data_IF_230899996216
#
_entry.id   IF_230899996216
#
_cell.length_a   1.000
_cell.length_b   1.000
_cell.length_c   1.000
_cell.angle_alpha   90.00
_cell.angle_beta   90.00
_cell.angle_gamma   90.00
#
_symmetry.space_group_name_H-M   'P 1'
#
loop_
_entity.id
_entity.type
_entity.pdbx_description
1 polymer ?
#
# COMPACT_ATOMS: atom_id res chain seq x y z
N UNK A 1 2.47 -0.57 -87.69
CA UNK A 1 1.65 -1.22 -86.89
C UNK A 1 2.02 -1.70 -85.91
N UNK A 2 2.15 -1.46 -84.81
CA UNK A 2 2.86 -1.81 -83.77
C UNK A 2 2.06 -1.43 -82.43
N UNK A 3 0.42 -0.75 -82.36
CA UNK A 3 0.08 -0.07 -81.33
C UNK A 3 -1.36 -0.67 -80.83
N UNK A 4 -1.67 -1.51 -81.34
CA UNK A 4 -3.03 -2.81 -81.30
C UNK A 4 -3.02 -3.75 -80.16
N UNK A 5 -2.27 -4.32 -79.40
CA UNK A 5 -2.35 -5.17 -78.76
C UNK A 5 -2.07 -5.31 -77.18
N UNK A 6 -1.73 -4.11 -77.26
CA UNK A 6 -1.82 -4.31 -75.48
C UNK A 6 -3.33 -3.78 -74.34
N UNK A 7 -4.17 -3.71 -75.39
CA UNK A 7 -5.18 -3.79 -74.30
C UNK A 7 -6.37 -4.77 -74.35
N UNK A 8 -5.92 -6.04 -75.04
CA UNK A 8 -6.79 -7.18 -75.03
C UNK A 8 -6.06 -8.32 -73.61
N UNK A 9 -5.35 -7.75 -73.28
CA UNK A 9 -4.37 -8.62 -72.05
C UNK A 9 -4.87 -8.38 -70.77
N UNK A 10 -5.21 -6.69 -70.80
CA UNK A 10 -5.92 -6.47 -69.13
C UNK A 10 -7.25 -6.64 -69.11
N UNK A 11 -8.10 -7.11 -70.06
CA UNK A 11 -9.47 -7.23 -69.61
C UNK A 11 -9.46 -8.66 -69.28
N UNK A 12 -8.87 -9.55 -69.65
CA UNK A 12 -8.37 -11.10 -69.36
C UNK A 12 -7.83 -11.48 -68.14
N UNK A 13 -7.09 -10.18 -67.52
CA UNK A 13 -6.94 -10.78 -66.05
C UNK A 13 -7.50 -10.00 -64.62
N UNK A 14 -8.72 -9.34 -65.33
CA UNK A 14 -9.84 -8.54 -64.37
C UNK A 14 -11.20 -9.63 -64.68
N UNK A 15 -11.38 -10.68 -65.83
CA UNK A 15 -12.47 -11.27 -65.48
C UNK A 15 -12.31 -12.86 -64.84
N UNK A 16 -10.75 -12.69 -64.61
CA UNK A 16 -10.43 -14.20 -63.96
C UNK A 16 -10.69 -13.83 -62.70
N UNK A 17 -10.16 -12.54 -62.07
CA UNK A 17 -10.62 -12.09 -60.92
C UNK A 17 -11.79 -11.68 -60.08
N UNK A 18 -12.59 -11.53 -61.38
CA UNK A 18 -14.27 -11.56 -60.85
C UNK A 18 -14.57 -12.67 -60.56
N UNK A 19 -14.33 -13.78 -61.64
CA UNK A 19 -14.64 -15.06 -61.26
C UNK A 19 -14.52 -16.23 -60.30
N UNK A 20 -12.87 -15.81 -59.90
CA UNK A 20 -11.98 -16.39 -58.87
C UNK A 20 -13.00 -15.71 -57.12
N UNK A 21 -13.71 -14.52 -57.17
CA UNK A 21 -14.33 -13.43 -56.06
C UNK A 21 -15.63 -13.96 -55.89
N UNK A 22 -15.89 -14.58 -57.15
CA UNK A 22 -17.90 -15.23 -56.67
C UNK A 22 -17.41 -16.64 -56.17
N UNK A 23 -16.76 -17.31 -55.52
CA UNK A 23 -16.72 -18.59 -55.23
C UNK A 23 -16.39 -18.33 -53.34
N UNK A 24 -16.77 -17.10 -53.23
CA UNK A 24 -16.97 -16.81 -51.51
C UNK A 24 -18.19 -16.71 -51.21
N UNK A 25 -19.12 -17.36 -51.25
CA UNK A 25 -20.52 -17.53 -50.24
C UNK A 25 -20.60 -19.22 -50.65
N UNK A 26 -20.16 -19.76 -49.88
CA UNK A 26 -20.80 -21.16 -49.29
C UNK A 26 -21.53 -20.88 -48.66
N UNK A 27 -23.07 -20.89 -48.55
CA UNK A 27 -23.78 -20.39 -47.40
C UNK A 27 -23.55 -21.33 -46.49
N UNK A 28 -23.74 -20.39 -45.63
CA UNK A 28 -23.58 -21.36 -44.25
C UNK A 28 -25.13 -21.69 -44.04
N UNK A 29 -24.95 -22.80 -44.89
CA UNK A 29 -26.46 -24.04 -44.40
C UNK A 29 -26.34 -24.22 -42.85
N UNK A 30 -27.38 -23.15 -42.34
CA UNK A 30 -27.95 -23.40 -40.82
C UNK A 30 -27.87 -25.09 -40.47
N UNK A 31 -26.76 -26.09 -40.30
CA UNK A 31 -26.88 -26.85 -40.10
C UNK A 31 -27.98 -27.26 -38.80
N UNK A 32 -29.24 -28.23 -39.03
CA UNK A 32 -30.22 -28.08 -37.89
C UNK A 32 -29.67 -28.80 -36.90
N UNK A 33 -29.86 -28.48 -35.68
CA UNK A 33 -29.17 -30.06 -34.56
C UNK A 33 -29.67 -30.74 -34.49
N UNK A 34 -29.21 -31.87 -34.85
CA UNK A 34 -29.51 -33.23 -34.71
C UNK A 34 -29.13 -33.68 -33.69
N UNK A 35 -30.11 -34.38 -32.60
CA UNK A 35 -30.12 -35.48 -31.61
C UNK A 35 -28.79 -36.29 -31.49
N UNK A 36 -28.26 -36.59 -30.42
CA UNK A 36 -27.32 -37.35 -30.31
C UNK A 36 -27.36 -38.01 -28.85
N UNK A 37 -26.22 -38.18 -28.17
CA UNK A 37 -26.19 -38.91 -26.77
C UNK A 37 -26.24 -37.61 -25.57
N UNK A 38 -26.41 -37.62 -24.89
CA UNK A 38 -26.51 -37.30 -23.29
C UNK A 38 -27.90 -35.96 -23.70
N UNK A 39 -28.04 -35.60 -24.93
CA UNK A 39 -29.32 -34.69 -24.98
C UNK A 39 -30.69 -35.03 -24.23
N UNK A 40 -31.45 -34.34 -24.25
CA UNK A 40 -32.77 -34.65 -23.11
C UNK A 40 -34.02 -33.86 -23.98
N UNK A 41 -34.81 -35.37 -24.42
CA UNK A 41 -36.36 -34.57 -25.44
C UNK A 41 -37.27 -34.87 -24.30
N UNK A 42 -38.10 -33.99 -24.31
CA UNK A 42 -39.34 -34.45 -23.98
C UNK A 42 -40.58 -34.83 -24.80
N UNK A 43 -41.22 -35.94 -25.14
CA UNK A 43 -41.80 -36.65 -25.80
C UNK A 43 -43.29 -36.67 -25.33
N UNK A 44 -44.24 -35.51 -25.85
CA UNK A 44 -45.47 -35.41 -25.05
C UNK A 44 -46.82 -36.02 -26.32
N UNK A 45 -47.68 -37.16 -26.00
CA UNK A 45 -48.08 -37.83 -26.71
C UNK A 45 -49.75 -37.35 -26.10
N UNK A 46 -50.43 -36.87 -27.13
CA UNK A 46 -51.97 -36.29 -27.18
C UNK A 46 -52.83 -37.61 -26.33
N UNK A 47 -53.26 -37.18 -25.38
CA UNK A 47 -54.20 -37.68 -24.61
C UNK A 47 -53.81 -39.22 -23.42
N UNK A 48 -52.51 -39.44 -23.92
CA UNK A 48 -51.74 -40.00 -23.02
C UNK A 48 -50.58 -39.13 -22.15
N UNK A 49 -51.14 -38.65 -20.95
CA UNK A 49 -50.31 -38.58 -19.97
C UNK A 49 -49.25 -39.06 -19.31
N UNK A 50 -49.23 -40.79 -19.29
CA UNK A 50 -48.70 -41.19 -18.69
C UNK A 50 -47.86 -42.04 -19.56
N UNK A 51 -47.56 -41.26 -20.58
CA UNK A 51 -46.29 -41.47 -21.80
C UNK A 51 -45.56 -40.14 -21.85
N UNK A 52 -46.02 -38.81 -21.46
CA UNK A 52 -45.81 -37.40 -21.22
C UNK A 52 -44.29 -37.46 -20.55
N UNK A 53 -43.38 -37.91 -20.79
CA UNK A 53 -42.59 -37.31 -19.96
C UNK A 53 -40.79 -37.15 -20.58
N UNK A 54 -39.44 -36.78 -20.20
CA UNK A 54 -38.18 -36.35 -20.56
C UNK A 54 -37.77 -37.63 -20.79
N UNK A 55 -37.35 -37.88 -21.92
CA UNK A 55 -36.12 -39.04 -22.16
C UNK A 55 -34.82 -38.62 -22.37
N UNK A 56 -33.46 -39.25 -21.76
CA UNK A 56 -32.42 -38.67 -22.53
C UNK A 56 -32.12 -39.92 -22.99
N UNK A 57 -31.25 -39.22 -24.53
CA UNK A 57 -30.57 -40.42 -25.75
C UNK A 57 -29.58 -41.09 -24.80
N UNK A 58 -29.58 -42.69 -24.85
CA UNK A 58 -28.47 -43.03 -24.52
C UNK A 58 -27.12 -42.94 -25.09
N UNK A 59 -26.51 -43.39 -24.40
CA UNK A 59 -24.70 -43.56 -25.17
C UNK A 59 -24.80 -44.21 -26.55
N UNK A 60 -25.39 -45.29 -26.71
CA UNK A 60 -26.13 -45.82 -27.99
C UNK A 60 -26.51 -45.64 -29.08
N UNK A 61 -27.18 -44.36 -28.45
CA UNK A 61 -27.90 -43.32 -29.41
C UNK A 61 -29.38 -43.64 -29.85
N UNK A 62 -30.06 -43.84 -28.26
CA UNK A 62 -31.44 -45.25 -28.18
C UNK A 62 -31.76 -44.43 -27.18
N UNK A 63 -33.12 -44.36 -27.38
CA UNK A 63 -34.51 -43.78 -26.80
C UNK A 63 -34.96 -45.10 -26.27
N UNK A 64 -35.14 -45.20 -24.67
CA UNK A 64 -36.46 -46.18 -24.30
C UNK A 64 -37.37 -45.98 -23.66
N UNK A 65 -38.49 -46.05 -24.66
CA UNK A 65 -39.67 -46.04 -23.93
C UNK A 65 -40.27 -46.72 -23.85
N UNK A 66 -41.22 -46.91 -22.65
CA UNK A 66 -41.93 -48.03 -22.36
C UNK A 66 -43.13 -49.32 -23.17
N UNK A 67 -43.53 -48.13 -24.08
CA UNK A 67 -44.55 -48.78 -24.94
C UNK A 67 -43.76 -49.25 -26.20
N UNK A 68 -43.06 -48.70 -26.58
CA UNK A 68 -42.57 -48.85 -28.04
C UNK A 68 -41.25 -49.90 -28.29
N UNK A 69 -39.94 -49.52 -27.36
CA UNK A 69 -39.10 -50.14 -26.69
C UNK A 69 -38.27 -49.01 -27.33
N UNK A 70 -37.04 -49.66 -27.62
CA UNK A 70 -35.68 -48.98 -27.91
C UNK A 70 -35.98 -48.47 -29.37
N UNK A 71 -36.13 -46.94 -29.53
CA UNK A 71 -36.10 -45.83 -30.90
C UNK A 71 -34.67 -45.21 -31.06
N UNK A 72 -34.32 -45.31 -32.12
CA UNK A 72 -33.04 -44.78 -32.49
C UNK A 72 -33.47 -43.48 -32.65
N UNK A 73 -32.41 -42.24 -32.06
CA UNK A 73 -32.54 -41.19 -31.79
C UNK A 73 -31.79 -40.30 -32.42
N UNK A 74 -30.14 -40.70 -32.30
CA UNK A 74 -29.10 -39.92 -32.68
C UNK A 74 -28.98 -40.07 -34.30
N UNK A 75 -28.50 -38.89 -34.45
CA UNK A 75 -28.59 -38.53 -35.90
C UNK A 75 -29.58 -37.85 -36.69
N UNK A 76 -30.92 -38.28 -35.88
CA UNK A 76 -32.18 -37.02 -36.47
C UNK A 76 -32.35 -35.99 -35.80
N UNK A 77 -33.27 -34.99 -36.40
CA UNK A 77 -34.13 -33.82 -36.15
C UNK A 77 -34.91 -34.52 -35.24
N UNK A 78 -35.35 -33.50 -34.25
CA UNK A 78 -36.48 -33.31 -33.33
C UNK A 78 -37.76 -33.62 -33.97
N UNK A 79 -38.02 -32.79 -35.14
CA UNK A 79 -38.99 -33.79 -36.21
C UNK A 79 -39.00 -34.82 -37.19
N UNK A 80 -37.86 -35.25 -37.20
CA UNK A 80 -37.55 -36.47 -37.87
C UNK A 80 -37.97 -37.90 -36.41
N UNK A 81 -38.00 -37.57 -35.29
CA UNK A 81 -37.71 -38.43 -34.38
C UNK A 81 -39.40 -38.14 -33.99
N UNK A 82 -39.84 -37.35 -34.45
CA UNK A 82 -41.27 -36.91 -34.07
C UNK A 82 -42.44 -38.01 -35.05
N UNK A 83 -41.98 -37.86 -36.29
CA UNK A 83 -42.97 -38.49 -37.26
C UNK A 83 -42.14 -40.21 -37.37
N UNK A 84 -41.13 -40.70 -36.65
CA UNK A 84 -40.62 -42.06 -36.83
C UNK A 84 -41.60 -43.14 -35.73
N UNK A 85 -41.54 -41.60 -34.09
CA UNK A 85 -42.16 -42.31 -33.14
C UNK A 85 -44.04 -42.12 -33.08
N UNK A 86 -44.64 -41.44 -34.00
CA UNK A 86 -45.53 -41.21 -34.79
C UNK A 86 -46.13 -42.62 -35.22
N UNK A 87 -45.30 -43.05 -36.47
CA UNK A 87 -45.24 -44.18 -36.96
C UNK A 87 -45.17 -45.45 -36.00
N UNK A 88 -44.58 -45.60 -35.33
CA UNK A 88 -44.22 -46.73 -34.45
C UNK A 88 -45.24 -46.78 -33.37
N UNK A 89 -45.81 -45.95 -32.52
CA UNK A 89 -46.58 -45.80 -32.25
C UNK A 89 -48.00 -45.96 -32.64
N UNK A 90 -48.46 -45.85 -33.65
CA UNK A 90 -49.55 -46.05 -34.34
C UNK A 90 -49.41 -47.55 -35.15
N UNK A 91 -48.06 -48.13 -35.52
CA UNK A 91 -48.20 -49.52 -35.67
C UNK A 91 -48.30 -50.70 -34.13
N UNK A 92 -47.88 -49.82 -32.95
CA UNK A 92 -47.93 -50.82 -31.74
C UNK A 92 -49.08 -51.01 -30.84
N UNK A 93 -49.94 -49.75 -31.07
CA UNK A 93 -51.03 -49.66 -30.48
C UNK A 93 -52.17 -49.81 -31.32
N UNK A 94 -52.14 -49.64 -32.78
CA UNK A 94 -53.52 -49.59 -33.45
C UNK A 94 -54.45 -48.32 -33.96
N UNK A 95 -53.75 -47.66 -33.43
CA UNK A 95 -54.51 -46.30 -33.34
C UNK A 95 -53.70 -45.07 -34.10
N UNK A 96 -54.08 -44.14 -34.40
CA UNK A 96 -53.54 -43.36 -34.77
C UNK A 96 -53.12 -42.33 -33.68
N UNK A 97 -51.82 -42.36 -33.34
CA UNK A 97 -51.32 -41.36 -32.25
C UNK A 97 -50.22 -40.25 -32.88
N UNK A 98 -50.80 -38.96 -32.36
CA UNK A 98 -50.29 -37.72 -32.60
C UNK A 98 -48.58 -37.60 -31.60
N UNK A 99 -47.76 -37.20 -32.01
CA UNK A 99 -46.95 -37.10 -30.70
C UNK A 99 -46.03 -35.97 -30.83
N UNK A 100 -45.96 -35.41 -29.93
CA UNK A 100 -44.85 -33.80 -30.40
C UNK A 100 -43.67 -33.79 -29.56
N UNK A 101 -42.12 -33.89 -29.80
CA UNK A 101 -41.01 -34.06 -29.70
C UNK A 101 -40.42 -32.34 -29.24
N UNK A 102 -40.00 -32.11 -28.15
CA UNK A 102 -39.08 -30.82 -27.70
C UNK A 102 -37.54 -31.18 -27.15
N UNK A 103 -36.86 -30.32 -27.49
CA UNK A 103 -35.52 -30.65 -26.83
C UNK A 103 -35.63 -29.95 -25.57
N UNK A 104 -35.20 -30.80 -24.23
CA UNK A 104 -35.55 -30.07 -23.04
C UNK A 104 -34.21 -29.77 -22.45
N UNK A 105 -33.38 -30.14 -22.72
CA UNK A 105 -31.79 -29.66 -22.75
C UNK A 105 -30.81 -30.55 -23.93
N UNK A 106 -30.41 -29.48 -24.68
CA UNK A 106 -29.25 -29.96 -25.75
C UNK A 106 -27.70 -30.33 -24.62
N UNK A 107 -27.09 -31.47 -25.28
CA UNK A 107 -26.14 -31.38 -24.45
C UNK A 107 -24.73 -30.38 -24.54
N UNK A 108 -24.23 -29.72 -23.93
CA UNK A 108 -23.42 -29.13 -23.65
C UNK A 108 -22.50 -28.48 -24.52
N UNK A 109 -21.54 -27.91 -24.93
CA UNK A 109 -20.63 -27.08 -25.66
C UNK A 109 -19.35 -26.88 -24.53
N UNK A 110 -17.87 -27.61 -25.23
CA UNK A 110 -17.05 -27.04 -24.71
C UNK A 110 -16.06 -26.33 -24.27
N UNK A 111 -15.69 -25.15 -23.82
CA UNK A 111 -14.26 -24.37 -24.01
C UNK A 111 -13.17 -24.55 -23.19
N UNK A 112 -12.33 -24.84 -24.63
CA UNK A 112 -10.48 -25.22 -24.28
C UNK A 112 -9.95 -24.43 -24.58
N UNK A 113 -8.44 -24.07 -23.83
CA UNK A 113 -7.53 -22.95 -24.25
C UNK A 113 -7.35 -21.99 -23.48
N UNK A 114 -6.87 -21.26 -24.42
CA UNK A 114 -6.70 -20.06 -24.00
C UNK A 114 -7.88 -18.60 -23.72
N UNK A 115 -8.97 -19.32 -23.01
CA UNK A 115 -9.81 -18.81 -22.08
C UNK A 115 -9.80 -18.84 -20.70
N UNK A 116 -10.25 -17.60 -19.92
CA UNK A 116 -10.18 -17.61 -18.43
C UNK A 116 -11.14 -18.78 -17.93
N UNK A 117 -12.18 -18.67 -18.15
CA UNK A 117 -12.53 -19.73 -17.57
C UNK A 117 -12.99 -21.18 -18.49
N UNK A 118 -11.63 -22.19 -18.70
CA UNK A 118 -12.41 -23.31 -19.22
C UNK A 118 -13.53 -23.84 -18.70
N UNK A 119 -14.17 -25.02 -19.31
CA UNK A 119 -15.41 -25.97 -19.28
C UNK A 119 -16.37 -25.88 -20.03
N UNK A 120 -17.39 -26.58 -19.31
CA UNK A 120 -18.68 -26.77 -20.58
C UNK A 120 -20.03 -25.18 -20.30
N UNK A 121 -20.56 -25.16 -21.28
CA UNK A 121 -21.06 -23.88 -21.98
C UNK A 121 -22.42 -24.78 -22.27
N UNK A 122 -23.75 -24.28 -21.18
CA UNK A 122 -25.04 -24.82 -21.82
C UNK A 122 -25.23 -24.40 -23.45
N UNK A 123 -25.40 -25.04 -24.18
CA UNK A 123 -26.28 -24.54 -25.09
C UNK A 123 -27.26 -24.13 -25.58
N UNK A 124 -27.33 -22.95 -26.44
CA UNK A 124 -28.81 -22.29 -27.13
C UNK A 124 -28.39 -22.07 -28.37
N UNK A 125 -29.98 -21.91 -28.80
CA UNK A 125 -29.74 -21.82 -30.13
C UNK A 125 -28.95 -20.83 -31.02
N UNK A 126 -28.35 -20.66 -31.94
CA UNK A 126 -27.65 -19.62 -32.41
C UNK A 126 -26.04 -19.76 -31.90
N UNK A 127 -25.88 -20.28 -30.87
CA UNK A 127 -24.81 -19.95 -30.15
C UNK A 127 -23.67 -19.80 -31.12
N UNK A 128 -22.68 -18.72 -30.45
CA UNK A 128 -21.28 -18.81 -31.54
C UNK A 128 -20.15 -19.02 -30.94
N UNK A 129 -18.67 -19.10 -31.81
CA UNK A 129 -17.18 -19.18 -30.86
C UNK A 129 -17.29 -18.29 -30.36
N UNK A 130 -17.27 -16.72 -30.60
CA UNK A 130 -17.28 -15.94 -29.61
C UNK A 130 -18.50 -15.49 -28.74
N UNK A 131 -20.05 -16.36 -29.01
CA UNK A 131 -20.86 -16.01 -27.63
C UNK A 131 -19.73 -16.74 -26.36
N UNK A 132 -19.37 -18.26 -27.04
CA UNK A 132 -18.86 -19.02 -26.21
C UNK A 132 -17.59 -17.92 -25.34
N UNK A 133 -16.70 -17.56 -26.28
CA UNK A 133 -15.55 -17.15 -25.51
C UNK A 133 -15.97 -15.50 -24.26
N UNK A 134 -16.95 -14.80 -24.45
CA UNK A 134 -17.64 -14.04 -24.22
C UNK A 134 -18.09 -14.55 -22.50
N UNK A 135 -18.90 -16.13 -22.13
CA UNK A 135 -19.39 -16.69 -21.37
C UNK A 135 -18.17 -17.37 -20.54
N UNK A 136 -17.00 -17.60 -21.37
CA UNK A 136 -15.51 -18.17 -20.76
C UNK A 136 -14.97 -16.83 -20.21
N UNK A 137 -15.07 -15.53 -20.05
CA UNK A 137 -14.88 -14.83 -19.72
C UNK A 137 -13.48 -13.84 -20.60
N UNK A 138 -13.43 -14.50 -21.67
CA UNK A 138 -12.65 -13.84 -22.55
C UNK A 138 -11.44 -14.88 -23.24
N UNK A 139 -10.60 -13.92 -23.25
CA UNK A 139 -8.87 -15.13 -23.35
C UNK A 139 -8.05 -14.95 -22.14
N UNK A 140 -7.50 -15.70 -21.77
CA UNK A 140 -6.25 -15.50 -20.44
C UNK A 140 -5.69 -14.48 -21.10
N UNK A 141 -5.28 -13.93 -19.83
CA UNK A 141 -3.79 -12.76 -19.84
C UNK A 141 -2.68 -13.50 -20.19
N UNK A 142 -1.90 -13.43 -20.91
CA UNK A 142 -0.60 -13.38 -21.12
C UNK A 142 0.19 -14.00 -19.75
N UNK A 143 0.61 -15.19 -19.04
CA UNK A 143 1.38 -15.04 -17.61
C UNK A 143 2.39 -14.02 -17.82
N UNK A 144 3.31 -13.70 -19.18
CA UNK A 144 4.11 -12.31 -18.80
C UNK A 144 3.54 -11.15 -18.41
N UNK A 145 2.37 -11.09 -19.20
CA UNK A 145 1.90 -9.92 -18.53
C UNK A 145 1.22 -9.33 -17.29
N UNK A 146 1.07 -10.66 -16.33
CA UNK A 146 0.50 -10.57 -15.27
C UNK A 146 1.49 -10.65 -14.52
N UNK A 147 2.87 -11.47 -14.70
CA UNK A 147 3.98 -11.32 -14.25
C UNK A 147 4.35 -10.21 -14.08
N UNK A 148 4.77 -9.33 -15.30
CA UNK A 148 5.18 -7.81 -15.17
C UNK A 148 4.37 -6.92 -14.47
N UNK A 149 2.77 -7.02 -14.65
CA UNK A 149 1.70 -5.72 -13.80
C UNK A 149 1.94 -5.71 -12.51
N UNK A 150 2.12 -7.06 -11.49
CA UNK A 150 2.29 -7.63 -10.29
C UNK A 150 3.80 -6.70 -9.89
N UNK A 151 4.95 -7.02 -10.68
CA UNK A 151 6.17 -6.48 -10.45
C UNK A 151 6.19 -5.09 -10.51
N UNK A 152 5.79 -4.55 -11.81
CA UNK A 152 5.16 -2.92 -11.13
C UNK A 152 4.44 -2.23 -10.81
N UNK A 153 3.64 -2.67 -9.99
CA UNK A 153 2.94 -2.49 -8.81
C UNK A 153 3.83 -2.65 -7.66
N UNK A 154 4.60 -3.51 -7.40
CA UNK A 154 5.10 -3.37 -6.54
C UNK A 154 6.84 -2.42 -6.17
N UNK A 155 6.89 -1.93 -7.76
CA UNK A 155 7.97 -0.84 -7.46
C UNK A 155 7.36 0.58 -7.40
N UNK A 156 5.91 0.44 -7.51
CA UNK A 156 5.62 1.75 -7.84
C UNK A 156 5.58 1.74 -6.23
N UNK A 157 5.45 0.92 -5.55
CA UNK A 157 4.94 0.71 -3.91
C UNK A 157 6.47 0.97 -3.31
N UNK A 158 7.21 0.44 -3.64
CA UNK A 158 8.50 0.70 -2.95
C UNK A 158 9.17 2.03 -3.33
N UNK A 159 8.88 2.82 -4.44
CA UNK A 159 8.92 4.28 -4.69
C UNK A 159 8.39 5.44 -3.93
N UNK A 160 7.11 4.73 -3.56
CA UNK A 160 6.28 5.60 -2.90
C UNK A 160 7.02 5.25 -1.21
N UNK A 161 7.03 4.34 -0.80
CA UNK A 161 7.87 4.30 0.90
C UNK A 161 9.32 5.34 0.64
N UNK A 162 10.26 5.36 -0.39
CA UNK A 162 10.94 6.03 -0.96
C UNK A 162 10.83 7.89 -0.78
N UNK A 163 9.38 8.33 -0.88
CA UNK A 163 9.30 9.43 -1.48
C UNK A 163 8.96 9.68 0.21
N UNK A 164 7.93 9.02 1.43
CA UNK A 164 7.41 8.94 2.66
C UNK A 164 8.71 9.42 3.55
N UNK A 165 9.42 8.34 3.09
CA UNK A 165 10.71 8.23 4.37
C UNK A 165 12.02 9.26 3.64
N UNK A 166 11.55 9.98 2.81
CA UNK A 166 12.56 10.93 2.44
C UNK A 166 12.39 12.64 2.72
N UNK A 167 10.96 12.40 2.57
CA UNK A 167 10.09 13.60 3.25
C UNK A 167 10.13 13.31 5.15
N UNK A 168 10.23 12.41 5.94
CA UNK A 168 10.41 12.02 7.04
C UNK A 168 11.88 12.35 7.75
N UNK A 169 12.91 11.93 6.44
CA UNK A 169 14.41 12.86 6.62
C UNK A 169 14.85 14.21 6.78
N UNK A 170 13.66 14.69 6.05
CA UNK A 170 13.66 16.37 5.88
C UNK A 170 13.65 17.09 7.19
N UNK A 171 12.72 16.50 8.07
CA UNK A 171 12.01 16.80 9.26
C UNK A 171 13.50 16.59 10.47
N UNK A 172 13.28 15.53 10.24
CA UNK A 172 15.09 14.91 10.87
C UNK A 172 15.72 15.78 11.19
N UNK A 173 16.31 15.80 9.65
CA UNK A 173 17.58 17.25 9.29
C UNK A 173 17.32 18.39 9.86
N UNK A 174 16.03 18.84 10.03
CA UNK A 174 15.57 20.04 10.46
C UNK A 174 15.79 20.35 12.15
N UNK A 175 15.31 18.99 12.73
CA UNK A 175 15.15 19.10 14.04
C UNK A 175 17.10 19.28 14.51
N UNK A 176 17.80 18.29 13.70
CA UNK A 176 19.17 18.17 13.98
C UNK A 176 20.20 19.37 14.03
N UNK A 177 19.67 20.03 12.80
CA UNK A 177 20.34 21.75 12.70
C UNK A 177 19.81 22.06 13.87
N UNK A 178 19.27 22.33 14.32
CA UNK A 178 17.83 23.34 15.14
C UNK A 178 18.81 22.63 16.65
N UNK A 179 19.00 21.49 17.05
CA UNK A 179 19.77 21.53 17.86
C UNK A 179 21.51 21.18 18.01
N UNK A 180 21.87 21.02 16.89
CA UNK A 180 23.30 21.50 16.35
C UNK A 180 23.22 23.22 16.98
N UNK A 181 22.68 23.73 16.32
CA UNK A 181 22.69 25.49 17.05
C UNK A 181 22.29 25.79 18.44
N UNK A 182 21.48 24.67 18.29
CA UNK A 182 21.35 24.88 20.20
C UNK A 182 22.47 24.73 21.39
N UNK A 183 23.20 23.31 20.88
CA UNK A 183 24.03 23.48 21.28
C UNK A 183 25.36 24.14 21.30
N UNK A 184 25.55 25.11 20.07
CA UNK A 184 26.58 25.97 19.66
C UNK A 184 25.88 27.09 20.27
N UNK A 185 25.23 27.65 20.88
CA UNK A 185 24.60 28.84 20.81
C UNK A 185 23.91 29.91 20.47
N UNK A 186 24.42 29.01 18.46
CA UNK A 186 23.68 30.26 17.82
C UNK A 186 22.02 30.65 17.66
N UNK A 187 21.65 31.28 17.11
CA UNK A 187 20.20 31.77 17.42
C UNK A 187 20.11 32.06 15.82
N UNK A 188 20.44 31.22 15.05
CA UNK A 188 20.37 31.40 13.47
C UNK A 188 20.56 29.31 13.03
N UNK A 189 20.11 29.01 12.03
CA UNK A 189 19.96 27.97 11.25
C UNK A 189 20.75 28.16 9.86
N UNK A 190 21.89 27.60 9.65
CA UNK A 190 22.33 28.01 8.05
C UNK A 190 21.90 26.14 7.75
N UNK A 191 21.26 25.94 6.71
CA UNK A 191 21.27 24.51 5.74
C UNK A 191 22.18 23.89 5.27
N UNK A 192 23.00 23.20 6.02
CA UNK A 192 24.24 22.27 5.64
C UNK A 192 23.41 21.09 4.20
N UNK A 193 24.96 20.93 3.55
CA UNK A 193 24.23 20.08 2.45
C UNK A 193 23.84 19.10 2.28
N UNK A 194 23.72 18.16 3.67
CA UNK A 194 22.84 17.28 3.73
C UNK A 194 21.12 17.41 3.89
N UNK A 195 21.00 18.62 4.61
CA UNK A 195 19.77 19.47 4.19
C UNK A 195 18.84 19.79 3.06
N UNK A 196 19.97 20.51 2.45
CA UNK A 196 19.78 21.37 1.21
C UNK A 196 19.97 19.81 0.09
N UNK A 197 20.55 19.18 -0.10
CA UNK A 197 20.48 18.19 -0.59
C UNK A 197 19.29 17.02 -0.84
N UNK A 198 18.01 17.41 -0.03
CA UNK A 198 16.76 16.84 0.58
C UNK A 198 15.68 17.67 0.41
N UNK A 199 15.66 18.72 0.18
CA UNK A 199 15.01 20.49 0.11
C UNK A 199 13.82 20.06 -0.49
N UNK A 200 13.08 19.84 -0.40
CA UNK A 200 11.85 19.71 -1.12
C UNK A 200 11.24 21.14 -0.94
N UNK A 201 9.97 21.41 -1.66
CA UNK A 201 9.26 22.84 -0.88
C UNK A 201 8.90 22.59 0.17
N UNK A 202 8.84 22.31 0.89
CA UNK A 202 8.56 22.24 1.96
C UNK A 202 9.95 23.35 3.31
N UNK A 203 10.97 22.72 2.85
CA UNK A 203 11.78 22.57 3.51
C UNK A 203 12.27 24.68 4.07
N UNK A 204 11.65 25.33 3.22
CA UNK A 204 11.67 26.80 3.80
C UNK A 204 10.69 26.85 4.96
N UNK A 205 9.30 26.47 4.62
CA UNK A 205 8.65 26.12 6.24
C UNK A 205 8.95 25.79 7.17
N UNK A 206 9.77 24.65 6.99
CA UNK A 206 10.20 23.74 8.62
C UNK A 206 11.29 24.76 8.93
N UNK A 207 12.17 25.16 8.04
CA UNK A 207 13.80 25.81 9.19
C UNK A 207 12.73 27.10 9.39
N UNK A 208 12.12 28.04 8.95
CA UNK A 208 11.48 28.98 9.49
C UNK A 208 10.41 28.53 10.73
N UNK A 209 9.96 27.33 11.09
CA UNK A 209 9.65 26.51 11.89
C UNK A 209 10.28 26.73 13.14
N UNK A 210 11.49 25.87 12.72
CA UNK A 210 12.48 25.48 14.17
C UNK A 210 13.24 26.81 14.44
N UNK A 211 13.87 27.75 13.51
CA UNK A 211 14.08 29.01 13.90
C UNK A 211 13.08 29.42 14.80
N UNK A 212 12.02 29.59 14.49
CA UNK A 212 10.68 29.92 15.49
C UNK A 212 10.90 29.43 16.95
N UNK A 213 11.06 28.02 17.18
CA UNK A 213 11.57 27.13 18.28
C UNK A 213 12.83 27.87 18.95
N UNK A 214 13.70 27.78 17.88
CA UNK A 214 14.85 28.35 18.42
C UNK A 214 15.19 29.36 19.29
N UNK A 215 14.54 30.43 18.91
CA UNK A 215 14.62 31.68 19.24
C UNK A 215 14.04 31.79 20.61
N UNK A 216 12.74 31.41 20.33
CA UNK A 216 11.43 31.60 21.68
C UNK A 216 11.97 30.69 22.74
N UNK A 217 13.23 29.25 22.45
CA UNK A 217 13.88 28.64 23.84
C UNK A 217 14.62 29.48 24.21
N UNK A 218 15.56 30.47 23.22
CA UNK A 218 16.95 31.01 23.86
C UNK A 218 16.42 32.53 24.22
N UNK A 219 15.61 33.24 23.99
CA UNK A 219 14.79 33.94 24.89
C UNK A 219 14.14 33.48 26.22
N UNK A 220 13.65 32.45 26.47
CA UNK A 220 13.21 32.10 27.74
C UNK A 220 14.11 31.75 28.59
N UNK A 221 15.51 31.20 27.83
CA UNK A 221 16.00 30.63 28.56
C UNK A 221 17.29 31.86 29.43
N UNK A 222 17.58 33.27 28.46
CA UNK A 222 17.93 34.43 28.42
C UNK A 222 17.35 34.90 29.54
N UNK A 223 15.87 35.21 29.63
CA UNK A 223 14.86 35.67 30.81
C UNK A 223 15.04 35.34 32.05
N UNK A 224 15.33 33.77 31.82
CA UNK A 224 15.00 33.16 33.16
C UNK A 224 16.87 33.21 34.07
N UNK A 225 17.52 33.51 33.73
CA UNK A 225 18.98 33.16 33.70
C UNK A 225 19.45 34.66 34.46
N UNK A 226 18.55 35.61 33.38
CA UNK A 226 19.02 37.12 33.92
C UNK A 226 17.78 37.26 35.24
N UNK A 227 16.78 36.83 35.01
CA UNK A 227 16.23 36.83 37.18
C UNK A 227 16.97 36.36 38.12
N UNK A 228 17.43 34.83 37.51
CA UNK A 228 18.22 34.04 38.25
C UNK A 228 19.20 34.78 38.83
N UNK A 229 20.07 35.70 37.97
CA UNK A 229 21.36 36.78 38.29
C UNK A 229 20.61 38.06 39.26
N UNK A 230 19.44 38.69 38.87
CA UNK A 230 18.99 39.68 39.49
C UNK A 230 18.97 38.80 41.46
N UNK A 231 18.61 38.23 41.67
CA UNK A 231 18.23 37.68 43.26
C UNK A 231 19.70 37.19 43.65
N UNK A 232 20.65 37.08 42.97
CA UNK A 232 21.79 36.33 43.23
C UNK A 232 22.23 37.87 43.61
N UNK A 233 22.24 38.44 42.90
CA UNK A 233 23.27 40.09 43.37
C UNK A 233 22.21 40.77 44.28
N UNK A 234 20.79 40.97 44.64
CA UNK A 234 20.03 41.29 45.80
C UNK A 234 21.02 40.39 47.03
N UNK A 235 21.03 38.65 46.89
CA UNK A 235 21.83 37.93 47.97
C UNK A 235 22.71 38.58 48.71
N UNK A 236 23.91 39.06 47.12
CA UNK A 236 25.09 39.58 47.44
C UNK A 236 25.21 40.83 48.22
N UNK A 237 23.97 41.90 47.59
CA UNK A 237 24.11 43.25 48.68
C UNK A 237 23.60 42.80 50.13
N UNK A 238 22.91 41.86 50.21
CA UNK A 238 22.75 41.68 51.72
C UNK A 238 23.66 41.19 52.37
N UNK A 239 24.73 40.57 51.56
CA UNK A 239 25.40 39.86 52.61
C UNK A 239 26.97 40.74 52.97
N UNK A 240 26.77 41.81 51.54
CA UNK A 240 27.72 42.76 51.71
C UNK A 240 27.14 43.97 52.97
N UNK A 241 26.09 44.28 53.23
CA UNK A 241 25.45 45.16 54.05
C UNK A 241 25.64 44.85 55.73
N UNK A 242 25.32 43.69 55.71
CA UNK A 242 25.40 42.37 57.17
C UNK A 242 26.68 42.33 57.28
N UNK A 243 27.67 42.46 56.31
CA UNK A 243 29.07 42.35 56.65
C UNK A 243 29.48 43.60 56.88
N UNK A 244 29.47 45.00 56.81
CA UNK A 244 29.79 46.02 56.83
C UNK A 244 28.91 46.35 58.14
N UNK A 245 27.49 46.26 58.66
CA UNK A 245 27.26 46.04 59.56
C UNK A 245 27.84 45.69 60.85
N UNK A 246 28.35 43.90 60.73
CA UNK A 246 29.52 43.31 61.76
C UNK A 246 31.02 44.46 61.63
N UNK A 247 31.48 44.94 61.07
CA UNK A 247 32.73 45.79 60.93
C UNK A 247 32.35 47.11 62.54
N UNK A 248 31.11 47.27 62.41
CA UNK A 248 30.98 48.76 62.85
C UNK A 248 30.38 48.07 64.35
N UNK A 249 30.01 46.56 64.56
CA UNK A 249 29.46 46.03 65.71
C UNK A 249 30.75 45.81 66.74
N UNK A 250 31.68 44.96 65.76
CA UNK A 250 33.22 45.05 66.32
C UNK A 250 33.93 46.04 67.10
N UNK A 251 34.01 47.23 66.03
CA UNK A 251 34.64 48.00 66.72
C UNK A 251 33.55 48.78 68.16
N UNK A 252 32.03 48.51 67.81
CA UNK A 252 31.75 48.97 69.25
C UNK A 252 31.90 48.01 70.55
N UNK A 253 32.07 46.92 70.17
CA UNK A 253 32.18 45.38 71.37
C UNK A 253 33.70 45.96 71.79
N UNK A 254 35.02 46.54 70.75
CA UNK A 254 35.84 47.08 71.20
C UNK A 254 36.07 48.01 72.16
N UNK A 255 35.15 48.82 72.05
CA UNK A 255 35.09 49.95 72.62
C UNK A 255 34.15 49.75 74.11
N UNK A 256 33.02 48.85 74.05
CA UNK A 256 32.48 48.77 75.36
C UNK A 256 33.46 47.80 75.96
N UNK A 257 34.46 46.46 75.29
CA UNK A 257 35.24 45.97 76.24
C UNK A 257 36.25 46.95 77.06
N UNK A 258 36.56 47.73 76.29
CA UNK A 258 37.98 48.90 76.86
C UNK A 258 37.46 49.66 78.19
N UNK A 259 36.21 49.99 77.83
CA UNK A 259 35.37 50.36 78.98
C UNK A 259 35.06 49.42 79.91
N UNK A 260 34.65 48.41 79.81
CA UNK A 260 34.57 47.38 81.10
C UNK A 260 35.72 47.19 81.89
N UNK A 261 37.08 47.09 81.26
CA UNK A 261 38.03 46.95 81.93
C UNK A 261 38.25 47.78 82.37
N UNK A 262 38.09 49.53 81.84
CA UNK A 262 38.36 50.90 82.96
C UNK A 262 37.23 50.11 84.12
N UNK A 263 36.16 49.96 83.86
CA UNK A 263 35.60 49.90 85.13
C UNK A 263 35.96 48.71 85.95
N UNK A 264 36.37 47.71 85.83
CA UNK A 264 36.27 47.06 86.61
C UNK A 264 37.86 46.94 87.63
N UNK A 265 38.61 47.65 86.60
CA UNK A 265 40.05 48.41 87.24
C UNK A 265 39.61 49.44 88.68
N UNK A 266 38.38 50.28 88.57
CA UNK A 266 37.82 51.31 89.21
C UNK A 266 37.04 50.17 90.42
N UNK A 267 36.68 49.09 90.05
CA UNK A 267 35.46 48.16 91.22
C UNK A 267 37.09 47.64 92.28
N UNK A 268 37.97 47.08 91.91
CA UNK A 268 38.86 46.61 92.37
C UNK A 268 39.14 47.84 93.35
N UNK A 269 39.67 49.02 93.05
CA UNK A 269 39.89 50.46 93.44
C UNK A 269 38.71 50.70 94.71
N UNK A 270 37.78 50.11 94.50
CA UNK A 270 36.56 50.33 95.20
C UNK A 270 35.89 51.85 94.65
N UNK A 271 36.20 52.40 93.80
CA UNK A 271 35.79 53.51 93.40
C UNK A 271 34.52 53.53 91.88
N UNK A 272 33.53 51.99 92.02
CA UNK A 272 32.65 52.43 91.66
C UNK A 272 31.73 50.97 92.27
N UNK A 273 30.02 50.95 91.57
CA UNK A 273 29.63 49.71 92.41
C UNK A 273 29.66 48.65 91.21
N UNK A 274 29.42 47.34 91.61
CA UNK A 274 29.27 46.09 91.24
C UNK A 274 28.28 46.06 90.08
N UNK A 275 26.86 46.71 90.10
CA UNK A 275 25.59 47.01 89.88
C UNK A 275 25.97 47.59 88.33
N UNK A 276 27.25 48.87 88.25
CA UNK A 276 27.13 49.14 87.01
C UNK A 276 28.00 48.59 86.08
N UNK A 277 29.16 47.40 86.61
CA UNK A 277 30.53 46.67 86.17
C UNK A 277 29.13 45.88 85.41
N UNK A 278 27.83 44.66 86.01
CA UNK A 278 27.45 44.33 85.78
C UNK A 278 26.73 44.31 84.16
N UNK A 279 26.03 45.44 84.49
CA UNK A 279 25.17 46.60 83.56
C UNK A 279 25.91 46.53 82.35
N UNK A 280 27.28 46.84 82.72
CA UNK A 280 27.85 47.14 81.24
C UNK A 280 28.51 45.98 80.86
N UNK A 281 28.98 44.71 81.17
CA UNK A 281 29.13 43.50 81.02
C UNK A 281 27.91 42.69 80.58
N UNK A 282 26.67 43.18 80.82
CA UNK A 282 25.56 42.75 79.95
C UNK A 282 25.33 43.29 78.70
N UNK A 283 25.68 44.30 78.34
CA UNK A 283 25.76 44.93 76.88
C UNK A 283 26.84 44.46 76.37
N UNK A 284 28.18 44.60 77.07
CA UNK A 284 29.28 43.47 75.96
C UNK A 284 28.64 42.43 75.28
N UNK A 285 28.16 41.52 76.60
CA UNK A 285 27.58 40.51 76.28
C UNK A 285 26.57 40.18 74.68
N UNK A 286 25.41 41.56 75.05
CA UNK A 286 24.43 41.54 74.33
C UNK A 286 24.83 42.03 72.43
N UNK A 287 25.87 42.58 72.68
CA UNK A 287 26.43 43.57 71.26
C UNK A 287 27.10 41.82 70.68
N UNK A 288 28.08 40.63 71.35
CA UNK A 288 28.79 39.45 71.22
C UNK A 288 27.55 38.86 70.48
N UNK A 289 26.51 38.87 70.93
CA UNK A 289 25.34 37.90 70.50
C UNK A 289 25.10 38.36 69.25
N UNK A 290 24.89 39.53 68.77
CA UNK A 290 23.99 40.28 67.61
C UNK A 290 25.04 40.31 66.61
N UNK A 291 26.31 40.48 66.96
CA UNK A 291 27.49 40.28 66.23
C UNK A 291 27.22 39.01 65.80
N UNK A 292 27.53 37.70 66.55
CA UNK A 292 27.26 36.38 66.33
C UNK A 292 25.82 36.04 65.27
N UNK A 293 24.89 36.52 65.49
CA UNK A 293 23.90 36.83 64.78
C UNK A 293 23.51 37.48 63.01
N UNK A 294 24.08 38.22 63.43
CA UNK A 294 24.67 39.02 62.11
C UNK A 294 25.92 38.43 61.27
N UNK A 295 26.87 38.08 61.97
CA UNK A 295 27.24 36.44 61.15
C UNK A 295 26.62 35.55 60.25
N UNK A 296 25.94 34.68 61.23
CA UNK A 296 25.10 33.63 60.86
C UNK A 296 24.04 34.42 59.69
N UNK A 297 23.31 35.46 59.73
CA UNK A 297 22.33 35.87 58.57
C UNK A 297 23.80 36.30 57.39
N UNK A 298 24.47 36.67 57.29
CA UNK A 298 25.45 36.84 56.28
C UNK A 298 26.03 35.44 55.42
N UNK A 299 26.16 34.43 56.57
CA UNK A 299 26.45 33.27 55.94
C UNK A 299 25.34 32.43 54.92
N UNK A 300 23.87 32.66 55.47
CA UNK A 300 23.02 32.27 54.98
C UNK A 300 22.89 33.24 53.42
N UNK A 301 22.99 34.51 53.92
CA UNK A 301 23.06 34.89 52.41
C UNK A 301 23.94 34.71 51.21
N UNK A 302 25.03 34.61 51.75
CA UNK A 302 26.08 34.17 50.57
C UNK A 302 25.85 32.70 50.25
N UNK A 303 25.34 31.58 51.26
CA UNK A 303 24.68 30.90 50.48
C UNK A 303 23.82 30.18 49.46
N UNK A 304 23.06 31.39 49.93
CA UNK A 304 21.72 31.66 48.70
C UNK A 304 22.34 32.24 47.60
N UNK A 305 23.25 32.87 47.21
CA UNK A 305 23.52 33.55 46.17
C UNK A 305 24.64 32.24 45.53
N UNK A 306 24.85 31.63 46.16
CA UNK A 306 25.86 30.19 46.13
C UNK A 306 24.58 29.29 45.36
N UNK A 307 23.82 29.30 45.86
CA UNK A 307 23.09 28.17 45.37
C UNK A 307 22.19 28.97 44.04
N UNK A 308 22.02 29.81 44.15
CA UNK A 308 20.97 30.33 43.28
C UNK A 308 21.84 30.39 41.89
N UNK A 309 23.39 30.83 42.07
CA UNK A 309 24.58 30.58 41.00
C UNK A 309 24.53 28.90 40.20
N UNK A 310 24.97 28.25 41.19
CA UNK A 310 24.68 26.77 40.64
C UNK A 310 23.67 26.31 40.05
N UNK A 311 22.45 26.67 40.53
CA UNK A 311 20.93 26.40 39.90
C UNK A 311 20.96 26.54 37.97
N UNK A 312 22.07 28.15 37.82
CA UNK A 312 21.81 28.37 36.37
C UNK A 312 23.05 27.29 35.39
N UNK A 313 23.74 26.86 36.32
CA UNK A 313 24.69 26.12 35.58
C UNK A 313 24.44 25.14 35.54
N UNK A 314 23.85 24.12 36.34
CA UNK A 314 23.37 23.00 36.50
C UNK A 314 22.10 23.19 35.15
N UNK A 315 21.20 23.81 35.95
CA UNK A 315 19.99 24.09 34.39
C UNK A 315 20.80 23.86 32.80
N UNK A 316 21.85 24.63 32.61
CA UNK A 316 22.29 24.19 31.36
C UNK A 316 23.32 23.34 31.11
N UNK A 317 24.01 22.43 32.22
CA UNK A 317 24.35 21.11 32.28
C UNK A 317 23.41 20.17 31.63
N UNK A 318 22.31 20.30 32.60
CA UNK A 318 21.26 19.26 32.28
C UNK A 318 20.36 19.60 30.47
N UNK A 319 20.27 20.57 30.24
CA UNK A 319 20.00 20.71 29.03
C UNK A 319 21.57 20.12 27.44
N UNK A 320 22.36 20.77 28.37
CA UNK A 320 23.46 20.04 27.27
C UNK A 320 23.48 18.66 27.34
N UNK A 321 23.47 17.95 28.28
CA UNK A 321 23.28 16.45 28.32
C UNK A 321 21.83 15.87 27.54
N UNK A 322 20.79 16.50 27.56
CA UNK A 322 19.51 16.45 26.36
C UNK A 322 19.37 16.43 25.06
N UNK A 323 20.09 17.21 24.82
CA UNK A 323 21.01 18.32 23.91
C UNK A 323 21.72 17.05 22.78
N UNK A 324 22.51 16.14 24.08
CA UNK A 324 23.62 15.42 23.47
C UNK A 324 22.69 13.92 23.00
N UNK A 325 21.44 13.69 24.25
CA UNK A 325 21.09 12.40 23.84
C UNK A 325 19.77 12.53 22.67
N UNK A 326 19.32 13.76 22.61
CA UNK A 326 18.33 14.08 21.42
C UNK A 326 19.11 14.06 19.97
N UNK A 327 20.01 14.74 19.71
CA UNK A 327 20.70 14.35 18.87
C UNK A 327 21.35 12.76 18.38
N UNK A 328 21.65 12.03 19.61
CA UNK A 328 22.07 10.76 19.30
C UNK A 328 20.69 9.85 18.76
N UNK A 329 19.66 10.04 19.61
CA UNK A 329 18.52 9.64 18.96
C UNK A 329 17.89 10.19 17.68
N UNK A 330 17.54 11.24 17.29
CA UNK A 330 17.62 12.07 15.55
C UNK A 330 18.54 10.77 14.60
N UNK A 331 20.25 11.48 15.18
CA UNK A 331 20.94 10.88 14.21
C UNK A 331 20.50 9.10 13.87
N UNK A 332 20.01 8.62 14.93
CA UNK A 332 19.94 7.30 14.71
C UNK A 332 18.62 6.97 14.09
N UNK A 333 17.42 7.63 14.12
CA UNK A 333 16.58 7.62 13.40
C UNK A 333 17.04 8.31 11.52
N UNK A 334 17.92 9.09 11.08
CA UNK A 334 18.29 9.14 10.58
C UNK A 334 19.26 8.05 9.19
N UNK A 335 20.32 7.48 10.28
CA UNK A 335 20.35 6.53 9.79
C UNK A 335 19.34 5.18 9.44
N UNK A 336 18.49 4.86 10.01
CA UNK A 336 17.54 3.98 9.98
C UNK A 336 17.28 4.40 8.72
N UNK A 337 16.38 5.65 8.63
CA UNK A 337 15.69 6.05 7.31
C UNK A 337 16.02 6.02 5.88
N UNK A 338 18.00 6.04 5.90
CA UNK A 338 18.83 6.08 5.22
C UNK A 338 19.17 4.61 4.71
N UNK A 339 19.32 3.21 5.87
CA UNK A 339 19.51 2.67 5.91
C UNK A 339 18.09 1.33 4.62
N UNK A 340 17.08 1.85 5.17
CA UNK A 340 15.48 1.69 4.59
C UNK A 340 15.61 2.26 3.24
N UNK A 341 15.87 3.48 2.76
CA UNK A 341 15.48 3.96 1.43
C UNK A 341 16.87 3.32 0.42
N UNK A 342 18.33 3.09 1.19
CA UNK A 342 19.15 2.15 0.47
C UNK A 342 18.13 0.15 0.42
N UNK A 343 17.53 0.08 0.99
CA UNK A 343 17.17 -1.18 0.84
C UNK A 343 16.14 -1.00 0.05
N UNK A 344 15.11 -0.37 -0.25
CA UNK A 344 13.78 -0.02 -0.87
C UNK A 344 14.86 0.24 -2.62
N UNK A 345 15.48 0.82 -2.55
CA UNK A 345 16.38 0.77 -3.91
C UNK A 345 16.78 0.07 -4.44
N UNK A 346 17.76 -0.73 -3.40
CA UNK A 346 18.27 -2.10 -4.05
C UNK A 346 17.05 -3.26 -4.39
N UNK A 347 16.12 -2.77 -3.57
CA UNK A 347 15.00 -3.88 -3.83
C UNK A 347 14.10 -3.21 -5.70
N UNK A 348 13.72 -2.55 -5.39
CA UNK A 348 13.44 -1.63 -7.03
C UNK A 348 14.55 -2.02 -8.10
N UNK A 349 16.16 -2.14 -7.66
CA UNK A 349 16.73 -2.76 -8.41
C UNK A 349 16.77 -4.06 -9.34
N UNK A 350 16.28 -4.73 -8.83
CA UNK A 350 16.32 -5.98 -8.39
C UNK A 350 14.84 -6.45 -8.91
N UNK A 351 13.98 -6.22 -8.69
CA UNK A 351 12.56 -6.26 -9.24
C UNK A 351 12.75 -5.28 -11.00
N UNK A 352 13.11 -4.72 -11.00
CA UNK A 352 13.72 -3.65 -12.61
C UNK A 352 14.49 -4.71 -13.21
N UNK A 353 15.32 -5.54 -12.61
CA UNK A 353 16.08 -6.64 -13.10
C UNK A 353 15.48 -7.71 -13.83
N UNK A 354 14.47 -8.51 -12.75
CA UNK A 354 13.34 -9.28 -12.78
C UNK A 354 12.32 -9.04 -13.97
N UNK A 355 11.54 -7.68 -13.94
CA UNK A 355 10.90 -7.28 -15.06
C UNK A 355 11.87 -7.21 -16.61
N UNK A 356 12.90 -6.68 -16.95
CA UNK A 356 13.68 -7.19 -17.75
C UNK A 356 13.89 -8.58 -18.42
N UNK A 357 13.44 -9.66 -17.37
CA UNK A 357 13.90 -10.95 -17.85
C UNK A 357 12.94 -11.46 -18.28
N UNK A 358 11.38 -10.64 -17.89
CA UNK A 358 9.84 -11.02 -18.31
C UNK A 358 10.18 -11.15 -19.87
N UNK A 359 10.47 -12.00 -20.55
CA UNK A 359 10.42 -11.93 -22.14
C UNK A 359 9.48 -11.10 -22.76
N UNK A 360 10.15 -10.23 -23.49
CA UNK A 360 8.86 -9.38 -24.41
C UNK A 360 7.96 -9.71 -24.77
N UNK A 361 6.62 -9.49 -24.70
CA UNK A 361 5.48 -10.46 -25.15
C UNK A 361 5.68 -10.12 -26.76
N UNK A 362 5.72 -11.13 -27.39
CA UNK A 362 6.15 -10.87 -28.50
C UNK A 362 4.81 -10.49 -28.99
N UNK A 363 4.91 -10.43 -31.00
CA UNK A 363 3.62 -9.64 -31.60
C UNK A 363 2.69 -10.00 -31.29
N UNK A 364 1.25 -9.10 -31.05
CA UNK A 364 -0.12 -10.05 -30.84
C UNK A 364 -0.24 -10.65 -32.07
N UNK A 365 -0.02 -12.52 -31.87
CA UNK A 365 -0.25 -13.30 -32.91
C UNK A 365 -2.18 -13.42 -32.68
N UNK A 366 -2.72 -12.93 -33.81
CA UNK A 366 -4.54 -13.19 -33.76
C UNK A 366 -4.81 -14.75 -33.50
N UNK A 367 -5.62 -14.84 -32.23
CA UNK A 367 -5.75 -16.02 -31.34
C UNK A 367 -6.68 -16.53 -32.70
N UNK A 368 -6.27 -18.10 -32.86
CA UNK A 368 -6.66 -19.05 -34.08
C UNK A 368 -7.69 -19.74 -33.16
N UNK A 369 -8.96 -20.18 -33.69
CA UNK A 369 -10.40 -20.59 -33.40
C UNK A 369 -10.64 -22.17 -34.33
N UNK A 370 -10.37 -23.46 -33.61
CA UNK A 370 -11.18 -24.29 -34.17
C UNK A 370 -11.90 -25.23 -33.20
N UNK A 371 -13.14 -25.82 -34.17
CA UNK A 371 -14.00 -26.75 -33.49
C UNK A 371 -13.91 -27.95 -33.76
N UNK A 372 -13.28 -28.98 -32.64
CA UNK A 372 -13.81 -30.51 -33.09
C UNK A 372 -15.07 -30.83 -32.64
N UNK A 373 -15.61 -31.32 -33.74
CA UNK A 373 -16.75 -31.98 -33.61
C UNK A 373 -17.25 -33.38 -33.98
N UNK A 374 -17.76 -33.96 -33.07
CA UNK A 374 -17.97 -35.62 -33.57
C UNK A 374 -19.04 -35.81 -34.95
N UNK A 375 -18.59 -36.15 -36.00
CA UNK A 375 -19.90 -36.48 -36.91
C UNK A 375 -19.81 -37.69 -37.02
N UNK A 376 -19.60 -38.60 -35.87
CA UNK A 376 -20.05 -39.94 -35.78
C UNK A 376 -19.44 -40.89 -36.92
N UNK A 377 -18.71 -40.55 -37.17
CA UNK A 377 -17.83 -41.14 -38.41
C UNK A 377 -16.16 -40.99 -37.82
N UNK A 378 -16.10 -40.07 -37.09
CA UNK A 378 -14.59 -39.44 -36.08
C UNK A 378 -14.69 -37.92 -35.87
N UNK A 379 -13.93 -37.59 -35.36
CA UNK A 379 -13.73 -36.57 -35.27
C UNK A 379 -13.49 -35.69 -36.15
N UNK A 380 -14.13 -34.39 -36.20
CA UNK A 380 -13.55 -33.41 -37.58
C UNK A 380 -12.93 -32.17 -36.82
N UNK A 381 -11.87 -31.73 -37.20
CA UNK A 381 -11.32 -30.19 -37.01
C UNK A 381 -11.91 -29.18 -38.14
N UNK A 382 -12.60 -28.37 -37.57
CA UNK A 382 -12.96 -27.47 -38.12
C UNK A 382 -11.97 -26.15 -37.94
N UNK A 383 -12.03 -25.22 -38.83
CA UNK A 383 -11.28 -23.92 -38.54
C UNK A 383 -12.52 -23.23 -38.53
N UNK A 384 -12.37 -22.23 -37.69
CA UNK A 384 -13.77 -21.15 -37.32
C UNK A 384 -13.13 -19.83 -36.67
N UNK A 385 -14.23 -19.16 -36.86
CA UNK A 385 -14.48 -17.45 -36.70
C UNK A 385 -15.33 -17.40 -35.50
N UNK A 386 -15.18 -16.29 -34.75
CA UNK A 386 -16.02 -15.55 -34.05
C UNK A 386 -17.64 -15.56 -33.91
N UNK A 387 -18.07 -15.63 -35.27
CA UNK A 387 -19.44 -15.81 -36.05
C UNK A 387 -19.80 -17.02 -36.61
N UNK A 388 -18.84 -18.11 -36.42
CA UNK A 388 -18.95 -19.57 -36.62
C UNK A 388 -20.00 -19.90 -35.49
N UNK A 389 -21.26 -20.78 -36.07
CA UNK A 389 -22.31 -21.34 -35.08
C UNK A 389 -21.60 -22.85 -34.75
N UNK A 390 -21.83 -22.55 -33.44
CA UNK A 390 -21.67 -24.50 -32.97
C UNK A 390 -22.80 -24.85 -32.99
N UNK A 391 -22.68 -26.23 -32.00
CA UNK A 391 -23.97 -27.10 -32.30
C UNK A 391 -22.92 -28.15 -31.09
N UNK A 392 -24.61 -28.61 -30.62
CA UNK A 392 -24.25 -29.49 -29.03
C UNK A 392 -23.50 -30.47 -29.30
N UNK A 393 -22.49 -30.37 -28.60
CA UNK A 393 -21.16 -31.25 -28.00
C UNK A 393 -19.98 -31.25 -28.64
N UNK A 394 -20.20 -30.30 -29.57
CA UNK A 394 -18.95 -29.18 -30.04
C UNK A 394 -18.29 -28.93 -29.00
N UNK A 395 -16.57 -29.00 -29.32
CA UNK A 395 -15.10 -28.52 -28.73
C UNK A 395 -14.86 -27.42 -29.58
N UNK A 396 -15.36 -26.30 -28.38
CA UNK A 396 -14.26 -25.11 -29.29
C UNK A 396 -12.95 -25.08 -28.40
N UNK A 397 -11.67 -25.04 -28.92
CA UNK A 397 -10.60 -24.29 -29.07
C UNK A 397 -9.41 -23.64 -29.26
N UNK A 398 -9.29 -22.64 -28.35
CA UNK A 398 -8.95 -21.41 -28.53
C UNK A 398 -7.32 -21.37 -27.68
N UNK A 399 -6.73 -20.63 -29.38
CA UNK A 399 -5.17 -20.87 -28.69
C UNK A 399 -4.73 -19.71 -29.78
N UNK A 400 -3.61 -18.51 -28.76
CA UNK A 400 -2.78 -17.58 -29.46
C UNK A 400 -1.83 -18.39 -29.93
N UNK A 401 -0.77 -17.68 -31.37
CA UNK A 401 -0.04 -18.17 -32.10
C UNK A 401 -0.36 -19.52 -32.68
N UNK A 402 -1.27 -20.01 -32.77
CA UNK A 402 -1.71 -20.98 -33.80
C UNK A 402 -1.71 -22.46 -33.72
N UNK A 403 -2.60 -23.33 -33.59
CA UNK A 403 -2.20 -25.00 -33.24
C UNK A 403 -1.29 -25.80 -33.98
N UNK A 404 -0.16 -24.95 -34.73
CA UNK A 404 1.08 -25.62 -35.50
C UNK A 404 1.80 -26.96 -35.13
N UNK A 405 2.04 -27.03 -33.60
CA UNK A 405 3.57 -27.63 -32.94
C UNK A 405 2.67 -29.20 -32.22
N UNK A 406 1.64 -29.75 -32.40
CA UNK A 406 0.89 -30.67 -31.51
C UNK A 406 0.36 -31.57 -32.37
N UNK A 407 0.58 -32.07 -34.02
CA UNK A 407 -0.06 -33.04 -34.46
C UNK A 407 1.07 -33.95 -34.04
N UNK A 408 1.15 -35.33 -33.36
CA UNK A 408 2.05 -36.50 -33.57
C UNK A 408 1.83 -36.34 -35.31
N UNK A 409 2.73 -37.02 -35.94
CA UNK A 409 2.44 -37.36 -37.64
C UNK A 409 1.81 -38.97 -37.00
#
# INVERSE_FOLDING_TARGET
MARRTFITRLQARLAGAVLLVCLAAITAAAQTPVLGPGDEVNISVLNREDLTRDYRVRPDGRLSLHVVGEVPAAGQTPAALEASLEALLSERTGLPASVAVSVSRWRPVYALGDVVTPGEVAYREGLTVGRILAVSGGLFPRESEAASSQLDIRIADERSKIAVRQSAMVDLHAQRLRLLAESSGVVSLEPDAAFSALAGPEADSLIAEQIAILRARAERDQVRAASVQIQADLAAQEASALSSQQTILREQIEASAKALKDLESLLDRGLTSTERVRQLRSIYNDENIELMLSASYEARARQTEINLLSSVEDARRVRAQQITAELATIMASIRNEEAEVTASRELIRALSAALGQVPATGPLLPPEYRIRRNTGQGEQVLPAALNTQVLPGDLVEVRRGGFAELEPG
#
